data_IF_217996439818
#
_entry.id   IF_217996439818
#
_cell.length_a   1.000
_cell.length_b   1.000
_cell.length_c   1.000
_cell.angle_alpha   90.00
_cell.angle_beta   90.00
_cell.angle_gamma   90.00
#
_symmetry.space_group_name_H-M   'P 1'
#
loop_
_entity.id
_entity.type
_entity.pdbx_description
1 polymer ?
#
# COMPACT_ATOMS: atom_id res chain seq x y z
N UNK A 1 50.47 17.20 10.36
CA UNK A 1 51.54 17.07 9.22
C UNK A 1 50.64 16.29 8.43
N UNK A 2 50.96 16.67 6.95
CA UNK A 2 50.15 15.92 5.75
C UNK A 2 48.85 15.61 5.91
N UNK A 3 48.26 16.51 4.51
CA UNK A 3 47.10 16.52 3.98
C UNK A 3 47.44 15.22 2.74
N UNK A 4 46.91 14.86 2.15
CA UNK A 4 46.41 14.16 0.91
C UNK A 4 44.58 14.25 0.54
N UNK A 5 43.84 15.32 -0.42
CA UNK A 5 43.91 15.52 -1.62
C UNK A 5 43.66 14.57 -2.16
N UNK A 6 42.32 14.83 -3.19
CA UNK A 6 41.83 14.94 -4.24
C UNK A 6 41.28 13.33 -4.80
N UNK A 7 40.03 13.74 -5.80
CA UNK A 7 39.90 13.11 -6.53
C UNK A 7 38.49 13.72 -7.22
N UNK A 8 37.52 14.40 -7.84
CA UNK A 8 37.26 14.33 -8.91
C UNK A 8 36.48 13.37 -9.78
N UNK A 9 35.36 13.69 -10.06
CA UNK A 9 34.37 13.82 -11.38
C UNK A 9 34.21 13.25 -11.91
N UNK A 10 33.46 12.29 -12.58
CA UNK A 10 32.93 11.87 -13.98
C UNK A 10 31.23 11.85 -14.47
N UNK A 11 30.90 12.87 -14.77
CA UNK A 11 29.69 13.34 -15.47
C UNK A 11 29.63 11.48 -16.38
N UNK A 12 28.27 11.22 -16.55
CA UNK A 12 27.72 11.05 -17.83
C UNK A 12 26.32 11.11 -18.14
N UNK A 13 26.35 11.86 -18.73
CA UNK A 13 25.00 12.23 -19.52
C UNK A 13 24.66 11.20 -20.60
N UNK A 14 23.76 10.50 -20.54
CA UNK A 14 23.16 10.04 -21.37
C UNK A 14 21.83 9.99 -22.00
N UNK A 15 21.34 10.80 -23.17
CA UNK A 15 20.37 11.42 -23.98
C UNK A 15 19.02 10.07 -23.56
N UNK A 16 18.02 11.27 -23.82
CA UNK A 16 16.45 10.66 -24.29
C UNK A 16 16.41 10.10 -25.42
N UNK A 17 15.86 8.95 -25.57
CA UNK A 17 15.20 8.60 -27.03
C UNK A 17 13.35 8.10 -26.52
N UNK A 18 12.59 9.40 -26.80
CA UNK A 18 11.28 9.72 -27.32
C UNK A 18 11.00 8.50 -28.39
N UNK A 19 10.44 7.42 -28.03
CA UNK A 19 9.87 6.34 -29.18
C UNK A 19 8.24 6.27 -29.04
N UNK A 20 7.31 7.82 -29.52
CA UNK A 20 5.83 7.15 -29.97
C UNK A 20 6.13 6.27 -30.72
N UNK A 21 4.99 5.44 -30.05
CA UNK A 21 3.79 4.75 -31.13
C UNK A 21 2.85 4.86 -30.58
N UNK A 22 1.92 5.43 -31.89
CA UNK A 22 0.45 5.67 -31.73
C UNK A 22 0.44 4.46 -32.90
N UNK A 23 -0.78 3.47 -32.41
CA UNK A 23 -1.50 2.59 -32.95
C UNK A 23 -2.99 2.79 -32.62
N UNK A 24 -4.20 3.21 -33.41
CA UNK A 24 -5.66 3.46 -33.51
C UNK A 24 -5.88 2.02 -34.14
N UNK A 25 -7.09 1.52 -33.20
CA UNK A 25 -8.04 1.18 -33.61
C UNK A 25 -8.64 0.12 -33.01
N UNK A 26 -9.94 0.00 -32.79
CA UNK A 26 -11.24 -0.76 -33.12
C UNK A 26 -12.00 -0.24 -31.74
N UNK A 27 -13.27 -0.20 -32.33
CA UNK A 27 -14.61 0.08 -31.72
C UNK A 27 -14.85 -1.47 -31.31
N UNK A 28 -15.54 -1.87 -30.04
CA UNK A 28 -16.72 -2.28 -29.84
C UNK A 28 -17.06 -2.45 -28.72
N UNK A 29 -18.87 -2.47 -29.07
CA UNK A 29 -19.91 -1.75 -28.38
C UNK A 29 -20.79 -2.91 -27.78
N UNK A 30 -20.74 -3.37 -26.75
CA UNK A 30 -21.48 -4.54 -26.20
C UNK A 30 -22.25 -3.74 -25.23
N UNK A 31 -23.35 -3.20 -24.36
CA UNK A 31 -24.49 -3.75 -23.78
C UNK A 31 -24.63 -4.41 -23.41
N UNK A 32 -24.67 -4.61 -21.83
CA UNK A 32 -25.89 -5.52 -21.22
C UNK A 32 -25.77 -5.34 -19.68
N UNK A 33 -26.82 -4.33 -19.48
CA UNK A 33 -27.82 -4.01 -18.42
C UNK A 33 -28.32 -5.10 -17.40
N UNK A 34 -27.81 -4.92 -16.50
CA UNK A 34 -28.57 -5.75 -15.69
C UNK A 34 -28.41 -4.79 -14.02
N UNK A 35 -29.73 -3.94 -14.16
CA UNK A 35 -30.04 -3.78 -12.62
C UNK A 35 -30.28 -5.02 -11.18
N UNK A 36 -29.01 -5.04 -10.46
CA UNK A 36 -29.65 -5.15 -9.04
C UNK A 36 -29.03 -4.54 -7.83
N UNK A 37 -30.52 -3.36 -7.16
CA UNK A 37 -30.67 -2.71 -6.20
C UNK A 37 -30.01 -3.79 -5.37
N UNK A 38 -29.31 -4.35 -4.28
CA UNK A 38 -29.53 -4.07 -3.28
C UNK A 38 -28.87 -3.27 -1.71
N UNK A 39 -28.87 -2.57 -1.48
CA UNK A 39 -28.45 -1.54 -0.22
C UNK A 39 -28.16 -2.99 0.96
N UNK A 40 -26.48 -3.05 0.98
CA UNK A 40 -26.48 -3.60 2.78
C UNK A 40 -25.03 -2.29 2.41
N UNK A 41 -25.18 -1.65 3.57
CA UNK A 41 -23.90 -0.94 4.51
C UNK A 41 -23.26 -1.86 4.81
N UNK A 42 -22.21 -1.96 3.96
CA UNK A 42 -21.09 -2.92 4.49
C UNK A 42 -20.08 -1.45 3.99
N UNK A 43 -19.49 -1.51 5.18
CA UNK A 43 -18.30 -0.62 4.64
C UNK A 43 -16.99 -0.83 4.08
N UNK A 44 -17.19 -0.79 2.34
CA UNK A 44 -16.65 -1.24 0.92
C UNK A 44 -15.01 -0.94 1.84
N UNK A 45 -13.89 -1.81 2.21
CA UNK A 45 -12.76 -2.00 2.20
C UNK A 45 -12.44 -1.65 0.71
N UNK A 46 -12.25 -0.55 0.37
CA UNK A 46 -11.58 -0.13 -1.17
C UNK A 46 -10.08 -1.01 -1.09
N UNK A 47 -9.76 -2.02 -1.76
CA UNK A 47 -9.17 -2.26 -1.83
C UNK A 47 -8.44 -2.84 -3.44
N UNK A 48 -7.49 -1.99 -3.98
CA UNK A 48 -7.20 -2.27 -5.01
C UNK A 48 -6.07 -3.42 -5.48
N UNK A 49 -6.47 -3.66 -6.17
CA UNK A 49 -5.48 -5.03 -6.74
C UNK A 49 -4.52 -5.12 -7.88
N UNK A 50 -3.24 -5.09 -7.71
CA UNK A 50 -2.07 -4.88 -8.85
C UNK A 50 -0.89 -5.69 -8.82
N UNK A 51 -0.81 -6.90 -7.89
CA UNK A 51 0.11 -7.65 -8.43
C UNK A 51 0.37 -8.56 -9.60
N UNK A 52 1.76 -8.68 -9.87
CA UNK A 52 1.73 -9.30 -11.13
C UNK A 52 1.11 -10.76 -11.53
N UNK A 53 1.07 -10.73 -12.57
CA UNK A 53 -0.07 -11.70 -12.96
C UNK A 53 0.51 -13.55 -12.70
N UNK A 54 1.80 -13.85 -12.67
CA UNK A 54 2.40 -14.91 -12.14
C UNK A 54 2.92 -14.76 -10.98
N UNK A 55 2.47 -13.74 -9.85
CA UNK A 55 3.27 -13.89 -8.31
C UNK A 55 2.99 -15.22 -7.59
N UNK A 56 3.65 -15.95 -7.31
CA UNK A 56 3.88 -17.43 -6.55
C UNK A 56 2.98 -17.37 -5.06
N UNK A 57 3.77 -16.23 -4.36
CA UNK A 57 3.19 -15.41 -2.99
C UNK A 57 2.60 -14.17 -3.19
N UNK A 58 1.34 -13.68 -2.99
CA UNK A 58 0.49 -12.72 -3.12
C UNK A 58 -0.55 -12.94 -1.63
N UNK A 59 -1.28 -11.42 -1.19
CA UNK A 59 -1.76 -10.85 -0.85
C UNK A 59 -3.42 -11.33 -1.08
N UNK A 60 -3.85 -12.35 -0.27
CA UNK A 60 -5.33 -12.68 -0.88
C UNK A 60 -5.98 -11.78 -0.13
N UNK A 61 -6.18 -11.31 1.06
CA UNK A 61 -7.02 -10.43 1.61
C UNK A 61 -5.95 -9.35 2.84
N UNK A 62 -6.25 -7.93 2.57
CA UNK A 62 -5.97 -7.03 3.19
C UNK A 62 -7.48 -6.63 4.02
N UNK A 63 -6.97 -6.19 5.46
CA UNK A 63 -7.71 -4.87 5.83
C UNK A 63 -7.16 -3.96 6.83
N UNK A 64 -7.64 -3.23 7.35
CA UNK A 64 -7.15 -2.34 8.40
C UNK A 64 -8.24 -2.55 9.67
N UNK A 65 -7.31 -2.26 10.79
CA UNK A 65 -7.94 -2.44 12.42
C UNK A 65 -7.22 -1.62 13.21
N UNK A 66 -8.25 -1.46 14.21
CA UNK A 66 -8.33 -0.14 15.29
C UNK A 66 -7.19 -1.35 16.17
N UNK A 67 -6.21 0.00 17.13
CA UNK A 67 -5.67 -0.98 18.05
C UNK A 67 -6.13 -1.61 19.48
N UNK A 68 -5.46 -2.98 19.22
CA UNK A 68 -6.20 -3.52 20.78
C UNK A 68 -5.22 -4.22 22.03
N UNK A 69 -4.86 -2.88 22.27
CA UNK A 69 -3.56 -3.43 23.03
C UNK A 69 -2.03 -3.93 22.71
N UNK A 70 -1.41 -3.32 21.20
CA UNK A 70 -0.87 -3.62 20.38
C UNK A 70 -0.82 -4.58 19.81
N UNK A 71 -2.00 -5.28 19.17
CA UNK A 71 -2.41 -6.28 18.37
C UNK A 71 -3.51 -6.12 17.74
N UNK A 72 -4.08 -6.17 15.81
CA UNK A 72 -5.13 -6.00 15.46
C UNK A 72 -6.03 -6.27 15.92
N UNK A 73 -7.13 -5.08 16.45
CA UNK A 73 -8.70 -5.43 16.98
C UNK A 73 -9.49 -5.44 15.48
N UNK A 74 -10.70 -4.45 16.08
CA UNK A 74 -12.27 -4.76 14.78
C UNK A 74 -11.80 -3.71 13.63
N UNK A 75 -12.05 -4.75 12.78
CA UNK A 75 -11.60 -4.54 11.17
C UNK A 75 -12.56 -2.85 11.39
N UNK A 76 -11.89 -1.75 10.31
CA UNK A 76 -12.33 -0.76 10.26
C UNK A 76 -11.43 0.38 8.95
N UNK A 77 -12.23 0.90 8.16
CA UNK A 77 -11.68 1.85 7.60
C UNK A 77 -11.77 3.21 7.63
N UNK A 78 -12.36 3.40 9.14
CA UNK A 78 -12.50 4.82 9.42
C UNK A 78 -12.41 5.10 11.27
N UNK A 79 -11.13 5.77 10.91
CA UNK A 79 -10.52 6.36 12.42
C UNK A 79 -11.01 7.49 13.09
N UNK A 80 -10.88 7.90 14.62
CA UNK A 80 -10.90 8.88 15.07
C UNK A 80 -9.35 9.68 15.29
N UNK A 81 -9.52 11.07 14.87
CA UNK A 81 -8.22 11.48 15.27
C UNK A 81 -7.49 10.84 16.38
N UNK A 82 -8.02 10.48 17.50
CA UNK A 82 -7.32 9.99 18.90
C UNK A 82 -7.00 8.49 18.62
N UNK A 83 -7.48 7.44 18.14
CA UNK A 83 -6.74 6.21 17.35
C UNK A 83 -5.78 6.52 16.68
N UNK A 84 -4.68 6.43 17.49
CA UNK A 84 -3.00 6.66 17.43
C UNK A 84 -2.22 5.67 16.73
N UNK A 85 -3.14 4.23 16.89
CA UNK A 85 -2.33 3.83 16.34
C UNK A 85 -3.07 2.43 15.46
N UNK A 86 -2.88 2.57 13.95
CA UNK A 86 -3.38 1.90 13.03
C UNK A 86 -2.72 0.50 12.19
N UNK A 87 -3.79 -0.11 12.60
CA UNK A 87 -2.60 -1.92 12.13
C UNK A 87 -3.04 -2.15 10.44
N UNK A 88 -2.51 -2.65 9.68
CA UNK A 88 -3.07 -3.04 8.37
C UNK A 88 -2.05 -4.43 8.46
N UNK A 89 -3.32 -5.29 8.41
CA UNK A 89 -3.56 -6.82 8.58
C UNK A 89 -3.62 -7.48 6.93
N UNK A 90 -2.25 -8.16 6.51
CA UNK A 90 -2.30 -8.79 5.25
C UNK A 90 -2.33 -10.74 5.19
N UNK A 91 -3.34 -11.01 5.16
CA UNK A 91 -3.57 -12.77 4.41
C UNK A 91 -2.82 -13.08 3.63
N UNK A 92 -1.85 -14.14 3.38
CA UNK A 92 -1.13 -15.06 2.35
C UNK A 92 -1.65 -15.65 1.47
N UNK A 93 -1.87 -15.70 0.66
CA UNK A 93 -2.55 -17.33 -0.35
C UNK A 93 -2.01 -18.44 0.21
N UNK A 94 -0.62 -18.33 0.77
CA UNK A 94 0.18 -19.45 1.50
C UNK A 94 1.48 -18.82 2.56
N UNK A 95 2.16 -20.11 3.02
CA UNK A 95 2.92 -19.88 4.29
C UNK A 95 4.03 -20.26 3.36
N UNK A 96 5.19 -19.12 2.67
CA UNK A 96 6.48 -19.14 2.44
C UNK A 96 7.54 -18.61 3.11
N UNK A 97 8.52 -19.07 3.99
CA UNK A 97 9.41 -18.38 4.58
C UNK A 97 10.52 -17.82 3.46
N UNK A 98 11.11 -16.72 4.42
CA UNK A 98 11.66 -15.54 3.56
C UNK A 98 11.05 -14.45 2.31
N UNK A 99 9.64 -14.73 2.26
CA UNK A 99 9.27 -13.57 1.70
C UNK A 99 8.91 -12.22 2.24
N UNK A 100 9.52 -11.18 1.32
CA UNK A 100 9.54 -10.20 1.99
C UNK A 100 8.31 -9.01 1.38
N UNK A 101 7.87 -8.54 2.61
CA UNK A 101 6.61 -7.50 2.73
C UNK A 101 7.36 -6.65 3.11
N UNK A 102 6.73 -5.79 2.34
CA UNK A 102 6.80 -4.21 2.53
C UNK A 102 5.71 -3.60 2.94
N UNK A 103 5.39 -2.83 3.62
CA UNK A 103 4.10 -1.84 4.07
C UNK A 103 4.41 -0.52 4.10
N UNK A 104 3.62 0.18 3.29
CA UNK A 104 4.33 1.73 2.73
C UNK A 104 2.91 2.49 3.27
N UNK A 105 2.91 2.89 4.56
CA UNK A 105 1.77 3.80 4.53
C UNK A 105 1.71 5.53 3.91
N UNK A 106 0.49 6.29 3.20
CA UNK A 106 0.64 7.59 2.44
C UNK A 106 -0.35 7.92 2.45
N UNK A 107 -0.22 9.25 2.53
CA UNK A 107 -0.97 10.68 2.74
C UNK A 107 -1.56 10.59 1.23
N UNK A 108 -3.27 10.47 0.76
CA UNK A 108 -3.77 10.56 -0.02
C UNK A 108 -4.15 12.46 -0.08
N UNK A 109 -4.85 12.51 1.09
CA UNK A 109 -6.03 14.11 0.90
C UNK A 109 -5.65 14.22 2.50
N UNK A 110 -5.28 15.09 2.79
CA UNK A 110 -4.85 15.99 3.93
C UNK A 110 -4.82 17.74 4.13
N UNK A 111 -5.73 18.28 4.58
CA UNK A 111 -5.27 19.80 4.67
C UNK A 111 -4.56 20.05 5.07
N UNK A 112 -3.60 21.01 4.06
CA UNK A 112 -2.71 21.81 3.95
C UNK A 112 -1.07 20.64 4.23
N UNK A 113 -0.97 19.57 4.47
CA UNK A 113 -0.02 18.54 4.13
C UNK A 113 0.02 17.87 2.66
N UNK A 114 1.13 17.89 1.75
CA UNK A 114 0.88 17.28 0.75
C UNK A 114 1.53 16.02 0.66
N UNK A 115 0.72 14.98 -0.76
CA UNK A 115 0.72 13.94 -0.60
C UNK A 115 1.97 13.10 -0.34
N UNK A 116 2.14 12.06 0.09
CA UNK A 116 3.41 11.11 0.13
C UNK A 116 3.17 10.58 1.28
N UNK A 117 4.69 9.45 1.37
CA UNK A 117 4.76 8.49 1.87
C UNK A 117 5.07 8.95 3.73
N UNK A 118 4.83 8.43 4.51
CA UNK A 118 4.49 8.48 5.77
C UNK A 118 5.80 8.15 6.56
N UNK A 119 5.58 6.34 5.99
CA UNK A 119 6.81 5.70 6.78
C UNK A 119 6.23 4.21 6.18
N UNK A 120 7.14 3.36 6.03
CA UNK A 120 7.15 1.97 5.53
C UNK A 120 8.03 1.22 6.46
N UNK A 121 7.33 -0.33 6.87
CA UNK A 121 7.62 -1.09 7.70
C UNK A 121 7.72 -2.54 6.57
N UNK A 122 9.09 -3.07 6.90
CA UNK A 122 9.67 -4.29 6.27
C UNK A 122 9.35 -5.51 7.09
N UNK A 123 8.56 -6.66 6.95
CA UNK A 123 9.03 -7.99 7.30
C UNK A 123 9.72 -9.07 6.11
N UNK A 124 10.05 -9.59 7.07
CA UNK A 124 10.29 -11.45 6.37
C UNK A 124 9.56 -12.71 6.59
N UNK A 125 8.39 -12.81 5.79
CA UNK A 125 8.06 -14.38 6.74
C UNK A 125 8.63 -15.60 7.53
N UNK A 126 8.16 -16.00 8.41
CA UNK A 126 8.86 -17.43 8.71
C UNK A 126 8.12 -18.75 8.27
N UNK A 127 8.08 -19.56 8.46
CA UNK A 127 7.67 -21.32 8.33
C UNK A 127 6.12 -20.77 8.77
N UNK A 128 5.31 -21.62 8.23
CA UNK A 128 4.21 -21.30 8.59
C UNK A 128 3.15 -20.08 8.69
N UNK A 129 3.79 -19.16 8.40
CA UNK A 129 3.44 -17.92 8.64
C UNK A 129 2.44 -16.94 7.37
N UNK A 130 1.47 -17.36 7.35
CA UNK A 130 0.49 -16.94 6.07
C UNK A 130 -0.35 -15.31 6.34
N UNK A 131 -0.32 -15.03 7.50
CA UNK A 131 -1.01 -14.00 8.55
C UNK A 131 0.32 -13.17 8.92
N UNK A 132 0.49 -11.56 8.35
CA UNK A 132 1.41 -10.68 8.61
C UNK A 132 0.56 -9.41 9.41
N UNK A 133 0.97 -8.70 9.87
CA UNK A 133 0.30 -7.26 10.20
C UNK A 133 1.38 -6.32 10.42
N UNK A 134 1.22 -5.32 10.28
CA UNK A 134 2.40 -4.29 10.70
C UNK A 134 1.55 -2.79 11.52
N UNK A 135 1.84 -2.16 12.12
CA UNK A 135 1.20 -0.86 12.72
C UNK A 135 2.16 0.53 12.33
N UNK A 136 0.97 1.26 12.19
CA UNK A 136 1.85 2.60 12.47
C UNK A 136 1.55 3.40 13.52
N UNK A 137 2.27 4.37 14.72
CA UNK A 137 1.96 4.53 15.56
C UNK A 137 2.03 6.51 15.55
N UNK A 138 1.73 7.43 15.81
CA UNK A 138 1.35 8.26 16.10
C UNK A 138 2.14 8.85 17.56
N UNK A 139 2.99 10.02 17.98
CA UNK A 139 2.94 10.31 19.27
C UNK A 139 1.84 11.43 19.38
N UNK A 140 1.15 11.91 18.49
CA UNK A 140 0.31 12.97 18.64
C UNK A 140 -1.12 12.74 17.96
N UNK A 141 -2.67 13.54 17.71
CA UNK A 141 -3.72 12.63 16.63
C UNK A 141 -3.59 12.70 15.55
N UNK A 142 -4.39 12.19 14.71
CA UNK A 142 -3.91 11.86 13.77
C UNK A 142 -4.91 13.23 12.64
N UNK A 143 -4.05 13.79 11.88
CA UNK A 143 -5.13 14.38 10.82
C UNK A 143 -6.48 14.33 10.32
N UNK A 144 -7.25 14.75 10.37
CA UNK A 144 -8.49 14.75 9.47
C UNK A 144 -7.78 14.37 8.01
N UNK A 145 -8.41 13.22 7.30
CA UNK A 145 -8.43 13.10 5.99
C UNK A 145 -8.42 11.83 5.15
N UNK A 146 -8.00 11.48 4.51
CA UNK A 146 -7.50 10.37 3.18
C UNK A 146 -6.40 9.62 3.39
N UNK A 147 -5.97 8.59 3.91
CA UNK A 147 -4.62 7.76 3.70
C UNK A 147 -5.01 6.22 2.64
N UNK A 148 -3.45 5.77 2.85
CA UNK A 148 -4.06 4.53 2.38
C UNK A 148 -2.48 4.05 2.78
N UNK A 149 -2.64 2.45 2.85
CA UNK A 149 -1.21 1.67 2.64
C UNK A 149 -0.78 0.69 1.66
N UNK A 150 -0.22 0.68 0.72
CA UNK A 150 0.08 -0.25 -0.43
C UNK A 150 1.04 -1.33 0.17
N UNK A 151 0.58 -2.34 0.14
CA UNK A 151 1.70 -3.90 -0.03
C UNK A 151 2.39 -4.19 -1.00
N UNK A 152 3.61 -4.67 -0.45
CA UNK A 152 4.33 -5.15 -1.54
C UNK A 152 4.89 -6.40 -1.42
N UNK A 153 4.89 -7.21 -2.31
CA UNK A 153 5.57 -8.45 -1.80
C UNK A 153 7.00 -8.90 -3.04
N UNK A 154 7.98 -9.05 -2.23
CA UNK A 154 8.90 -9.28 -2.86
C UNK A 154 10.00 -8.21 -3.63
N UNK A 155 8.91 -6.86 -3.34
CA UNK A 155 9.50 -5.55 -4.00
C UNK A 155 8.41 -5.67 -5.10
N UNK A 156 7.37 -6.25 -5.18
CA UNK A 156 6.54 -5.62 -6.32
C UNK A 156 5.21 -5.30 -5.85
N UNK A 157 4.25 -4.19 -6.39
CA UNK A 157 3.25 -3.87 -5.21
C UNK A 157 2.18 -4.61 -5.60
N UNK A 158 1.55 -5.56 -4.80
CA UNK A 158 0.24 -6.56 -4.47
C UNK A 158 -0.72 -5.97 -4.43
N UNK A 159 -1.03 -5.29 -3.42
CA UNK A 159 -2.15 -4.83 -2.50
C UNK A 159 -2.43 -3.24 -2.09
N UNK A 160 -3.20 -2.11 -2.26
CA UNK A 160 -3.73 -1.47 -1.60
C UNK A 160 -4.65 -1.37 -1.22
N UNK A 161 -4.78 -0.64 0.15
CA UNK A 161 -5.93 -0.19 0.76
C UNK A 161 -6.21 0.80 1.52
N UNK A 162 -7.51 1.50 1.43
CA UNK A 162 -7.76 2.99 1.04
C UNK A 162 -8.62 3.11 3.01
N UNK A 163 -8.46 4.37 4.01
CA UNK A 163 -8.44 4.51 5.23
C UNK A 163 -8.80 5.76 5.10
N UNK A 164 -9.76 6.48 6.31
CA UNK A 164 -10.08 7.73 6.25
C UNK A 164 -9.92 8.23 8.26
N UNK A 165 -9.46 9.16 8.32
CA UNK A 165 -9.22 9.76 9.55
C UNK A 165 -10.45 11.21 9.68
N UNK A 166 -11.57 10.59 10.79
CA UNK A 166 -12.92 11.57 10.62
C UNK A 166 -12.98 12.33 11.97
#
# INVERSE_FOLDING_TARGET
>A
MKLHSGWLAAGLLLAVVLACNTSKNGNNSNSNNSNNSNNSNKSSNTSSNTRPANAEVYVETIEMAKDKGGEPGESTTSYEPGDRTVHCVAHLNKAKAGTEIRFVWKIVDVAGVNSGELTTVEYTTKSFENKVHAHLTKPADWPTGSYKVEVYINGALDKTVSYTVE
#
